data_IF_213174518768
#
_entry.id   IF_213174518768
#
_cell.length_a   1.000
_cell.length_b   1.000
_cell.length_c   1.000
_cell.angle_alpha   90.00
_cell.angle_beta   90.00
_cell.angle_gamma   90.00
#
_symmetry.space_group_name_H-M   'P 1'
#
loop_
_entity.id
_entity.type
_entity.pdbx_description
1 polymer ?
#
# COMPACT_ATOMS: atom_id res chain seq x y z
N UNK A 1 9.60 13.07 -0.75
CA UNK A 1 10.81 12.75 -1.36
C UNK A 1 10.99 12.22 -2.74
N UNK A 2 12.00 12.98 -3.35
CA UNK A 2 12.39 12.46 -4.66
C UNK A 2 12.24 11.25 -4.86
N UNK A 3 12.09 10.64 -6.20
CA UNK A 3 12.37 9.21 -6.78
C UNK A 3 13.53 8.57 -6.60
N UNK A 4 14.54 9.19 -6.68
CA UNK A 4 16.45 9.04 -6.74
C UNK A 4 16.27 8.49 -4.76
N UNK A 5 15.86 9.26 -4.39
CA UNK A 5 15.85 8.40 -2.86
C UNK A 5 15.47 7.63 -2.38
N UNK A 6 14.05 7.29 -2.65
CA UNK A 6 13.75 5.93 -3.07
C UNK A 6 14.20 4.90 -3.68
N UNK A 7 15.04 4.97 -4.41
CA UNK A 7 15.84 3.81 -4.88
C UNK A 7 17.08 3.36 -4.57
N UNK A 8 17.34 4.42 -3.46
CA UNK A 8 18.75 4.05 -2.82
C UNK A 8 18.57 3.44 -1.49
N UNK A 9 17.33 3.30 -0.87
CA UNK A 9 17.28 2.32 0.28
C UNK A 9 16.83 0.89 -0.25
N UNK A 10 16.55 1.00 -1.53
CA UNK A 10 16.72 -0.73 -2.21
C UNK A 10 18.04 -1.61 -2.48
N UNK A 11 19.45 -0.51 -2.75
CA UNK A 11 20.78 -1.14 -2.87
C UNK A 11 21.08 -1.71 -2.00
N UNK A 12 20.61 -1.80 -0.58
CA UNK A 12 21.28 -1.98 0.81
C UNK A 12 21.17 -3.22 1.08
N UNK A 13 20.05 -4.18 0.57
CA UNK A 13 19.77 -5.57 0.75
C UNK A 13 20.15 -6.82 -0.17
N UNK A 14 21.02 -6.38 -1.15
CA UNK A 14 21.38 -7.11 -2.28
C UNK A 14 23.12 -7.39 -2.21
N UNK A 15 23.68 -7.45 -1.26
CA UNK A 15 24.73 -7.33 -1.47
C UNK A 15 25.53 -8.67 -0.59
N UNK A 16 24.56 -9.59 -0.12
CA UNK A 16 25.42 -11.04 0.56
C UNK A 16 25.11 -12.48 0.53
N UNK A 17 24.87 -12.59 -1.64
CA UNK A 17 24.38 -13.49 -1.90
C UNK A 17 25.67 -14.33 -2.95
N UNK A 18 26.90 -14.16 -3.05
CA UNK A 18 28.00 -14.70 -3.16
C UNK A 18 28.86 -15.56 -2.75
N UNK A 19 28.52 -17.18 -2.63
CA UNK A 19 29.48 -17.88 -2.64
C UNK A 19 27.94 -18.84 -2.04
N UNK A 20 27.57 -19.42 -2.12
CA UNK A 20 27.04 -21.13 -2.40
C UNK A 20 27.23 -21.95 -3.37
N UNK A 21 27.70 -23.18 -3.07
CA UNK A 21 28.26 -24.66 -4.18
C UNK A 21 26.65 -24.87 -4.40
N UNK A 22 26.66 -25.59 -5.67
CA UNK A 22 25.69 -25.51 -5.94
C UNK A 22 25.25 -27.58 -5.90
N UNK A 23 24.01 -27.58 -6.23
CA UNK A 23 23.37 -29.22 -5.95
C UNK A 23 22.13 -29.54 -4.68
N UNK A 24 20.94 -29.23 -4.85
CA UNK A 24 19.91 -29.71 -5.04
C UNK A 24 18.40 -29.67 -5.61
N UNK A 25 18.19 -30.74 -6.43
CA UNK A 25 16.71 -30.15 -7.16
C UNK A 25 15.66 -29.96 -5.95
N UNK A 26 15.24 -28.93 -6.30
CA UNK A 26 13.72 -28.71 -5.36
C UNK A 26 12.90 -29.61 -5.04
N UNK A 27 13.08 -30.31 -4.40
CA UNK A 27 11.77 -31.54 -3.64
C UNK A 27 10.52 -30.70 -3.83
N UNK A 28 9.74 -31.63 -4.68
CA UNK A 28 8.28 -31.46 -4.56
C UNK A 28 7.52 -31.35 -3.35
N UNK A 29 6.62 -30.61 -2.42
CA UNK A 29 6.15 -31.15 -1.19
C UNK A 29 5.50 -30.01 -0.46
N UNK A 30 4.76 -29.58 0.78
CA UNK A 30 4.28 -28.45 1.08
C UNK A 30 5.13 -27.76 1.79
N UNK A 31 5.31 -26.78 2.05
CA UNK A 31 5.91 -25.61 2.56
C UNK A 31 5.38 -24.40 3.33
N UNK A 32 6.32 -23.90 4.27
CA UNK A 32 5.62 -22.75 4.86
C UNK A 32 6.76 -21.21 4.59
N UNK A 33 6.19 -20.10 4.97
CA UNK A 33 7.13 -19.53 4.23
C UNK A 33 7.11 -17.91 5.36
N UNK A 34 8.17 -17.02 5.72
CA UNK A 34 7.67 -16.02 6.19
C UNK A 34 8.78 -14.74 5.41
N UNK A 35 8.26 -13.96 5.01
CA UNK A 35 9.25 -12.75 4.35
C UNK A 35 8.61 -10.98 5.68
N UNK A 36 9.64 -10.44 5.39
CA UNK A 36 9.66 -9.03 5.30
C UNK A 36 10.15 -7.88 4.38
N UNK A 37 10.01 -6.64 4.48
CA UNK A 37 10.17 -6.31 3.49
C UNK A 37 9.56 -4.53 3.36
N UNK A 38 10.19 -3.95 2.69
CA UNK A 38 9.61 -2.30 2.41
C UNK A 38 8.34 -2.52 1.45
N UNK A 39 7.35 -1.29 2.20
CA UNK A 39 6.37 -1.30 1.41
C UNK A 39 6.81 0.28 0.57
N UNK A 40 6.14 0.27 -0.55
CA UNK A 40 6.16 1.28 -1.39
C UNK A 40 5.03 1.83 -2.46
N UNK A 41 4.14 2.61 -1.28
CA UNK A 41 2.63 2.79 -1.54
C UNK A 41 2.90 3.82 -3.25
N UNK A 42 2.35 3.62 -3.79
CA UNK A 42 1.59 4.84 -4.68
C UNK A 42 0.83 6.02 -3.97
N UNK A 43 1.47 7.00 -4.85
CA UNK A 43 0.71 8.42 -3.81
C UNK A 43 -0.99 8.10 -4.54
N UNK A 44 -2.11 8.66 -3.79
CA UNK A 44 -3.42 8.59 -4.21
C UNK A 44 -4.09 9.91 -4.31
N UNK A 45 -4.93 9.79 -5.87
CA UNK A 45 -5.65 11.57 -6.10
C UNK A 45 -7.26 10.76 -5.55
N UNK A 46 -7.11 11.50 -3.83
CA UNK A 46 -8.37 11.09 -3.30
C UNK A 46 -9.15 11.56 -4.03
N UNK A 47 -10.78 10.96 -4.21
CA UNK A 47 -11.68 11.83 -5.28
C UNK A 47 -12.99 11.45 -4.57
N UNK A 48 -14.10 12.49 -4.69
CA UNK A 48 -15.16 11.84 -3.78
C UNK A 48 -16.66 13.07 -4.40
N UNK A 49 -17.48 12.72 -3.13
CA UNK A 49 -18.04 13.91 -3.50
C UNK A 49 -19.18 13.87 -2.05
N UNK A 50 -19.74 15.17 -1.87
CA UNK A 50 -20.60 15.74 -1.04
C UNK A 50 -22.03 15.03 -1.22
N UNK A 51 -22.73 13.91 0.07
CA UNK A 51 -23.43 12.85 0.10
C UNK A 51 -24.82 14.09 0.30
N UNK A 52 -24.46 15.21 1.00
CA UNK A 52 -25.52 16.31 1.72
C UNK A 52 -25.35 17.46 1.23
N UNK A 53 -25.88 18.45 1.28
CA UNK A 53 -26.11 20.01 1.09
C UNK A 53 -25.75 20.28 2.72
N UNK A 54 -24.00 20.90 2.81
CA UNK A 54 -23.93 21.70 3.66
C UNK A 54 -24.48 22.73 3.89
N UNK A 55 -25.65 23.42 4.60
CA UNK A 55 -25.80 24.63 4.90
C UNK A 55 -24.85 26.01 4.50
N UNK A 56 -24.88 27.16 4.41
CA UNK A 56 -24.64 28.38 4.01
C UNK A 56 -24.17 29.16 5.19
N UNK A 57 -23.65 29.66 6.09
CA UNK A 57 -23.40 30.18 7.10
C UNK A 57 -23.15 32.15 6.51
N UNK A 58 -23.01 32.62 7.69
CA UNK A 58 -22.80 33.99 6.87
C UNK A 58 -21.55 34.34 5.98
N UNK A 59 -20.34 33.94 6.36
CA UNK A 59 -19.50 33.59 5.61
C UNK A 59 -19.35 33.09 4.65
N UNK A 60 -19.88 31.84 4.34
CA UNK A 60 -19.75 30.84 3.59
C UNK A 60 -21.42 30.50 2.69
N UNK A 61 -21.08 30.50 1.16
CA UNK A 61 -22.39 29.80 0.32
C UNK A 61 -22.63 28.39 1.17
N UNK A 62 -23.44 27.98 0.78
CA UNK A 62 -23.72 26.74 0.40
C UNK A 62 -22.90 25.88 -0.25
N UNK A 63 -22.75 24.39 -0.05
CA UNK A 63 -22.27 23.24 -0.66
C UNK A 63 -23.40 22.25 -0.99
N UNK A 64 -24.32 22.11 -2.15
CA UNK A 64 -24.67 21.59 -2.46
C UNK A 64 -24.10 19.88 -2.74
N UNK A 65 -25.21 19.18 -2.37
CA UNK A 65 -25.25 17.67 -2.54
C UNK A 65 -24.36 17.51 -3.79
N UNK A 66 -23.79 16.33 -4.40
CA UNK A 66 -23.18 16.10 -5.31
C UNK A 66 -22.12 16.58 -5.87
N UNK A 67 -21.67 18.13 -5.16
CA UNK A 67 -20.42 18.66 -4.96
C UNK A 67 -19.05 17.80 -5.01
N UNK A 68 -18.38 17.82 -6.34
CA UNK A 68 -16.86 17.09 -6.50
C UNK A 68 -16.28 17.51 -4.99
N UNK A 69 -15.23 16.52 -4.01
CA UNK A 69 -14.31 16.77 -3.35
C UNK A 69 -13.11 15.74 -3.71
N UNK A 70 -11.92 16.50 -3.40
CA UNK A 70 -10.53 15.51 -3.90
C UNK A 70 -9.32 16.51 -3.20
N UNK A 71 -8.43 15.56 -3.05
CA UNK A 71 -6.86 15.88 -2.52
C UNK A 71 -5.92 14.88 -3.21
N UNK A 72 -4.56 15.53 -2.73
CA UNK A 72 -3.31 14.61 -3.48
C UNK A 72 -3.20 14.34 -1.99
N UNK A 73 -2.83 13.03 -1.52
CA UNK A 73 -1.89 11.87 -0.55
C UNK A 73 -0.66 11.47 -0.98
N UNK A 74 0.24 12.27 -0.31
CA UNK A 74 1.80 11.71 -0.96
C UNK A 74 2.05 10.86 0.35
N UNK A 75 2.81 9.55 0.29
CA UNK A 75 2.99 8.25 1.14
C UNK A 75 4.21 8.33 1.59
N UNK A 76 4.64 7.99 2.95
CA UNK A 76 5.86 7.73 3.14
C UNK A 76 6.10 6.08 2.99
N UNK A 77 7.68 5.62 2.73
CA UNK A 77 7.76 4.21 2.97
C UNK A 77 7.37 3.41 4.03
N UNK A 78 6.57 2.64 3.74
CA UNK A 78 6.25 1.53 5.38
C UNK A 78 6.87 0.36 5.19
N UNK A 79 6.80 -0.77 5.99
CA UNK A 79 6.94 -2.03 6.18
C UNK A 79 5.74 -2.75 5.62
N UNK A 80 6.83 -4.23 5.32
CA UNK A 80 5.65 -5.12 5.05
C UNK A 80 6.00 -6.74 5.89
N UNK A 81 4.84 -7.40 6.27
CA UNK A 81 5.27 -8.98 6.94
C UNK A 81 3.88 -9.68 5.86
N UNK A 82 4.79 -11.08 5.18
CA UNK A 82 4.24 -12.02 4.77
C UNK A 82 4.51 -13.22 5.42
N UNK A 83 3.19 -14.10 6.03
CA UNK A 83 3.22 -15.19 6.19
C UNK A 83 2.76 -16.25 4.36
N UNK A 84 3.00 -17.13 4.73
CA UNK A 84 2.81 -18.30 3.55
C UNK A 84 2.93 -19.54 3.55
N UNK A 85 1.88 -20.00 3.33
CA UNK A 85 2.01 -21.84 3.13
C UNK A 85 1.10 -22.24 1.65
N UNK A 86 2.11 -23.10 1.64
CA UNK A 86 2.26 -23.50 -0.23
C UNK A 86 2.41 -24.66 -0.81
N UNK A 87 2.59 -25.06 -1.33
CA UNK A 87 2.94 -26.75 -2.17
C UNK A 87 3.60 -26.19 -3.66
N UNK A 88 4.81 -26.76 -3.67
CA UNK A 88 5.71 -26.86 -4.83
C UNK A 88 5.48 -28.31 -5.28
N UNK A 89 5.56 -28.28 -6.64
CA UNK A 89 5.33 -29.06 -7.73
C UNK A 89 6.83 -29.51 -8.70
N UNK A 90 7.12 -31.04 -8.88
CA UNK A 90 8.07 -30.95 -9.61
C UNK A 90 8.37 -30.34 -11.09
N UNK A 91 7.11 -29.80 -11.77
CA UNK A 91 7.22 -29.14 -12.71
C UNK A 91 7.76 -27.95 -12.72
N UNK A 92 8.19 -27.20 -11.65
CA UNK A 92 8.55 -26.05 -11.46
C UNK A 92 7.12 -25.19 -11.24
N UNK A 93 5.92 -25.36 -10.83
CA UNK A 93 4.70 -24.73 -10.24
C UNK A 93 4.40 -24.58 -8.86
N UNK A 94 4.43 -23.60 -8.30
CA UNK A 94 4.01 -23.53 -7.05
C UNK A 94 2.52 -22.90 -6.45
N UNK A 95 1.56 -23.73 -6.04
CA UNK A 95 0.08 -22.83 -5.12
C UNK A 95 0.83 -22.15 -3.95
N UNK A 96 -0.08 -21.18 -3.49
CA UNK A 96 0.62 -20.62 -2.14
C UNK A 96 -0.93 -19.47 -2.14
N UNK A 97 -0.97 -19.91 -0.73
CA UNK A 97 -2.05 -19.15 0.32
C UNK A 97 -1.19 -18.44 0.92
N UNK A 98 -1.10 -16.60 0.88
CA UNK A 98 -0.77 -15.85 1.28
C UNK A 98 -1.51 -14.71 2.08
N UNK A 99 -0.90 -14.54 3.56
CA UNK A 99 -1.45 -13.66 4.80
C UNK A 99 -0.43 -12.15 4.43
N UNK A 100 -0.98 -10.84 4.34
CA UNK A 100 0.04 -10.12 4.20
C UNK A 100 -0.34 -8.60 4.63
N UNK A 101 0.57 -8.28 5.49
CA UNK A 101 -0.01 -7.06 5.68
C UNK A 101 1.57 -6.00 5.66
N UNK A 102 0.77 -5.07 5.41
CA UNK A 102 1.80 -3.39 5.35
C UNK A 102 1.09 -2.38 5.66
N UNK A 103 1.99 -1.49 6.44
CA UNK A 103 1.84 0.07 7.11
C UNK A 103 2.77 1.04 6.48
N UNK A 104 2.05 1.72 6.25
CA UNK A 104 2.90 3.45 5.85
C UNK A 104 2.47 4.48 6.62
N UNK A 105 3.20 5.98 6.61
CA UNK A 105 2.53 7.00 6.58
C UNK A 105 2.31 8.05 5.80
N UNK A 106 1.56 8.45 5.96
CA UNK A 106 1.14 9.83 5.39
C UNK A 106 2.41 11.01 5.22
N UNK A 107 2.51 11.05 3.89
CA UNK A 107 4.19 12.63 4.29
C UNK A 107 3.28 13.74 3.76
N UNK A 108 2.19 13.81 3.17
CA UNK A 108 1.36 15.24 3.13
C UNK A 108 0.02 14.83 2.08
N UNK A 109 -0.10 16.07 2.29
CA UNK A 109 -1.71 16.11 1.77
C UNK A 109 -1.56 17.43 1.05
N UNK A 110 -1.90 17.51 -0.27
CA UNK A 110 -2.05 19.18 -1.30
C UNK A 110 -3.44 18.72 -2.23
N UNK A 111 -3.50 19.99 -2.69
CA UNK A 111 -4.38 20.32 -3.74
C UNK A 111 -5.92 20.43 -3.30
N UNK A 112 -6.11 20.97 -2.22
CA UNK A 112 -7.70 20.14 -1.70
C UNK A 112 -8.60 21.05 -2.66
N UNK A 113 -9.36 20.37 -3.40
CA UNK A 113 -10.47 20.99 -4.34
C UNK A 113 -11.86 20.84 -4.17
N UNK A 114 -12.64 21.80 -3.77
CA UNK A 114 -14.59 21.32 -3.76
C UNK A 114 -15.09 22.44 -5.24
N UNK A 115 -15.67 21.42 -5.82
CA UNK A 115 -16.58 21.92 -6.83
C UNK A 115 -15.74 21.78 -8.11
N UNK A 116 -14.21 21.46 -8.19
CA UNK A 116 -13.10 21.49 -8.84
C UNK A 116 -12.71 23.01 -8.83
N UNK A 117 -12.57 23.68 -7.96
CA UNK A 117 -11.43 24.91 -7.31
C UNK A 117 -10.68 24.44 -6.41
N UNK A 118 -9.12 24.98 -6.27
CA UNK A 118 -8.43 24.81 -5.87
C UNK A 118 -9.03 25.48 -4.39
N UNK A 119 -8.97 25.33 -3.58
CA UNK A 119 -9.13 26.27 -2.02
C UNK A 119 -7.76 26.18 -1.06
N UNK A 120 -6.81 25.45 -1.31
CA UNK A 120 -5.44 25.64 -0.55
C UNK A 120 -4.84 26.68 -0.52
N UNK A 121 -5.35 28.51 -0.95
CA UNK A 121 -5.05 29.41 -0.57
C UNK A 121 -6.30 30.19 0.19
N UNK A 122 -7.44 29.08 0.39
CA UNK A 122 -8.88 29.83 1.70
C UNK A 122 -8.19 30.05 2.98
N UNK A 123 -9.00 30.60 3.88
CA UNK A 123 -8.67 30.85 5.02
C UNK A 123 -9.28 29.30 5.75
N UNK A 124 -8.54 28.78 6.47
CA UNK A 124 -8.86 27.28 7.55
C UNK A 124 -9.99 28.15 7.62
N UNK A 125 -10.72 28.69 7.92
CA UNK A 125 -11.79 28.89 8.61
C UNK A 125 -13.31 28.09 7.67
N UNK A 126 -12.78 28.42 6.19
CA UNK A 126 -13.75 27.54 5.33
C UNK A 126 -14.07 25.73 5.93
N UNK A 127 -12.89 25.20 6.25
CA UNK A 127 -13.27 23.84 6.81
C UNK A 127 -14.08 23.54 7.94
N UNK A 128 -14.27 24.43 8.64
CA UNK A 128 -14.90 24.48 9.67
C UNK A 128 -16.06 25.27 9.87
N UNK A 129 -16.38 25.94 8.86
CA UNK A 129 -17.57 27.00 8.42
C UNK A 129 -17.50 27.93 9.47
N UNK A 130 -16.38 28.70 9.98
CA UNK A 130 -16.20 29.43 11.11
C UNK A 130 -15.79 30.77 10.44
N UNK A 131 -16.20 31.89 10.93
CA UNK A 131 -15.50 32.77 10.68
C UNK A 131 -14.30 33.27 10.59
N UNK A 132 -13.49 33.80 9.09
CA UNK A 132 -12.01 33.81 8.51
C UNK A 132 -11.74 35.12 9.85
N UNK A 133 -10.52 34.49 9.76
CA UNK A 133 -9.70 36.02 10.65
C UNK A 133 -7.82 36.43 10.29
N UNK A 134 -8.16 37.42 10.16
CA UNK A 134 -6.78 37.49 9.62
C UNK A 134 -5.83 37.23 10.79
N UNK A 135 -4.93 36.24 10.02
CA UNK A 135 -3.62 35.93 11.13
C UNK A 135 -3.89 34.10 11.20
N UNK A 136 -5.58 33.68 10.71
CA UNK A 136 -5.68 32.06 10.48
C UNK A 136 -4.23 31.37 9.09
N UNK A 137 -4.10 30.44 9.55
CA UNK A 137 -3.11 29.76 8.29
C UNK A 137 -4.12 29.27 7.08
N UNK A 138 -3.32 29.34 5.95
CA UNK A 138 -4.37 28.55 4.90
C UNK A 138 -4.78 27.68 4.83
N UNK A 139 -6.00 26.82 4.44
CA UNK A 139 -6.31 25.35 4.22
C UNK A 139 -4.68 24.66 3.85
N UNK A 140 -4.16 24.98 2.78
CA UNK A 140 -3.30 24.43 2.43
C UNK A 140 -1.98 23.95 3.21
N UNK A 141 -1.61 25.09 4.28
CA UNK A 141 -1.00 25.21 5.68
C UNK A 141 -1.50 24.21 6.38
N UNK A 142 -2.08 23.61 6.49
CA UNK A 142 -2.73 22.93 7.54
C UNK A 142 -2.95 21.47 7.07
N UNK A 143 -3.58 21.69 6.13
CA UNK A 143 -3.63 19.54 5.51
C UNK A 143 -2.23 18.97 5.07
N UNK A 144 -0.96 20.16 4.83
CA UNK A 144 0.38 19.91 4.22
C UNK A 144 0.74 18.94 5.71
N UNK A 145 0.43 18.80 6.90
CA UNK A 145 1.30 18.47 8.21
C UNK A 145 1.61 16.64 7.74
N UNK A 146 0.92 15.85 7.29
CA UNK A 146 1.11 14.74 6.57
C UNK A 146 1.09 13.47 8.01
N UNK A 147 0.15 14.30 8.62
CA UNK A 147 -0.48 13.12 9.87
C UNK A 147 -1.25 12.03 9.23
N UNK A 148 -1.14 11.19 9.89
CA UNK A 148 -2.02 10.26 9.43
C UNK A 148 -1.43 8.43 8.90
N UNK A 149 -1.96 7.61 8.58
CA UNK A 149 -1.48 6.38 7.70
C UNK A 149 -2.63 5.16 7.26
N UNK A 150 -2.18 4.50 6.50
CA UNK A 150 -2.75 3.60 5.94
C UNK A 150 -1.50 2.05 6.67
N UNK A 151 -2.86 1.08 7.04
CA UNK A 151 -2.71 -0.24 7.03
C UNK A 151 -3.76 -1.13 6.36
N UNK A 152 -2.66 -1.94 5.88
CA UNK A 152 -3.62 -3.00 5.11
C UNK A 152 -3.35 -4.40 5.06
N UNK A 153 -4.47 -4.90 5.35
CA UNK A 153 -4.40 -6.42 5.77
C UNK A 153 -4.85 -7.35 4.27
N UNK A 154 -4.57 -8.15 3.90
CA UNK A 154 -4.52 -8.85 2.69
C UNK A 154 -4.33 -10.91 2.92
N UNK A 155 -5.73 -11.29 2.01
CA UNK A 155 -5.45 -13.09 1.75
C UNK A 155 -5.30 -13.16 0.34
N UNK A 156 -4.10 -14.20 -0.08
CA UNK A 156 -3.99 -13.96 -1.29
C UNK A 156 -3.48 -15.58 -2.03
N UNK A 157 -4.32 -16.13 -3.10
CA UNK A 157 -4.09 -17.01 -3.41
C UNK A 157 -3.08 -17.11 -4.81
N UNK A 158 -1.96 -17.24 -4.28
CA UNK A 158 -0.58 -17.14 -5.84
C UNK A 158 -0.48 -18.47 -6.27
N UNK A 159 0.02 -18.20 -7.95
CA UNK A 159 0.69 -19.02 -8.88
C UNK A 159 1.89 -18.36 -8.74
N UNK A 160 3.44 -19.44 -9.27
CA UNK A 160 4.24 -19.03 -9.16
C UNK A 160 4.81 -20.36 -10.34
N UNK A 161 6.02 -19.53 -11.02
CA UNK A 161 6.59 -20.64 -11.94
C UNK A 161 8.05 -20.33 -11.64
N UNK A 162 8.58 -21.10 -10.88
CA UNK A 162 10.31 -21.62 -10.47
C UNK A 162 10.99 -21.76 -12.09
N UNK A 163 12.20 -20.97 -12.23
CA UNK A 163 12.65 -21.02 -13.77
C UNK A 163 13.81 -22.08 -13.19
N UNK A 164 14.12 -23.37 -13.03
CA UNK A 164 15.09 -23.76 -13.49
C UNK A 164 16.53 -23.87 -14.22
N UNK A 165 17.27 -23.27 -13.33
CA UNK A 165 18.82 -23.25 -13.81
C UNK A 165 19.36 -23.93 -13.76
N UNK A 166 19.23 -24.93 -13.53
CA UNK A 166 20.62 -26.50 -12.87
C UNK A 166 21.43 -25.55 -11.61
N UNK A 167 20.96 -24.68 -10.96
CA UNK A 167 21.56 -24.13 -9.80
C UNK A 167 20.83 -24.33 -9.00
N UNK A 168 21.97 -24.09 -7.83
CA UNK A 168 20.85 -23.68 -6.36
C UNK A 168 20.15 -22.42 -6.48
N UNK A 169 20.39 -21.24 -7.73
CA UNK A 169 19.26 -20.09 -7.74
C UNK A 169 18.56 -20.31 -8.66
N UNK A 170 17.58 -20.21 -8.03
CA UNK A 170 16.30 -20.32 -8.82
C UNK A 170 15.25 -18.77 -9.22
N UNK A 171 15.30 -18.29 -10.35
CA UNK A 171 14.52 -17.22 -10.35
C UNK A 171 13.02 -17.69 -10.68
N UNK A 172 12.20 -16.77 -10.24
CA UNK A 172 10.82 -17.06 -10.42
C UNK A 172 9.92 -16.15 -10.67
N UNK A 173 8.19 -16.18 -11.65
CA UNK A 173 7.26 -15.25 -11.34
C UNK A 173 6.33 -15.60 -11.05
N UNK A 174 5.41 -14.89 -10.47
CA UNK A 174 3.93 -15.09 -9.56
C UNK A 174 2.72 -14.26 -10.33
N UNK A 175 1.71 -14.54 -10.17
CA UNK A 175 0.45 -14.01 -10.02
C UNK A 175 -0.73 -14.54 -9.04
N UNK A 176 -1.35 -13.31 -7.82
CA UNK A 176 -2.02 -13.84 -7.41
C UNK A 176 -3.23 -12.48 -7.05
N UNK A 177 -4.68 -13.33 -6.62
CA UNK A 177 -6.02 -12.51 -6.75
C UNK A 177 -5.97 -12.74 -5.08
N UNK A 178 -6.92 -12.07 -4.77
CA UNK A 178 -7.23 -12.25 -3.28
C UNK A 178 -8.03 -10.48 -2.43
N UNK A 179 -8.26 -10.94 -1.62
CA UNK A 179 -8.87 -9.93 -0.94
C UNK A 179 -8.16 -9.29 0.34
N UNK A 180 -8.38 -7.56 0.09
CA UNK A 180 -7.32 -6.81 0.99
C UNK A 180 -8.56 -5.70 1.90
N UNK A 181 -8.25 -5.35 3.03
CA UNK A 181 -9.17 -4.81 3.85
C UNK A 181 -7.92 -3.36 3.57
N UNK A 182 -8.00 -2.52 3.99
CA UNK A 182 -7.42 -1.30 4.21
C UNK A 182 -7.89 0.06 5.33
N UNK A 183 -7.36 -0.14 6.28
CA UNK A 183 -7.64 0.99 7.69
C UNK A 183 -6.61 2.42 7.54
N UNK A 184 -7.61 3.25 6.53
CA UNK A 184 -7.11 4.48 6.32
C UNK A 184 -7.32 5.55 7.80
N UNK A 185 -6.73 6.19 8.39
CA UNK A 185 -6.43 7.41 8.84
C UNK A 185 -5.74 8.27 8.50
N UNK A 186 -6.65 9.70 8.36
CA UNK A 186 -6.32 10.94 8.08
C UNK A 186 -6.32 12.30 8.96
N UNK A 187 -5.14 12.70 9.73
CA UNK A 187 -5.15 13.31 10.55
C UNK A 187 -4.43 15.06 10.34
N UNK A 188 -4.31 15.17 9.75
CA UNK A 188 -3.70 16.86 9.19
C UNK A 188 -3.55 17.62 10.43
N UNK A 189 -2.95 18.03 10.98
CA UNK A 189 -2.88 18.96 12.16
C UNK A 189 -3.19 18.28 13.17
N UNK A 190 -3.16 17.15 13.27
CA UNK A 190 -4.29 16.35 14.75
C UNK A 190 -5.39 16.01 14.79
N UNK A 191 -6.04 16.35 13.41
CA UNK A 191 -7.73 16.85 13.33
C UNK A 191 -7.89 15.49 12.70
N UNK A 192 -9.03 14.56 13.23
CA UNK A 192 -9.44 13.44 12.74
C UNK A 192 -10.76 13.53 11.51
N UNK A 193 -9.67 13.44 10.42
CA UNK A 193 -10.74 13.95 9.45
C UNK A 193 -11.21 12.72 8.57
N UNK A 194 -10.41 11.41 8.85
CA UNK A 194 -11.43 10.10 8.15
C UNK A 194 -10.58 8.99 9.12
N UNK A 195 -11.19 8.16 9.24
CA UNK A 195 -10.59 6.76 10.47
C UNK A 195 -12.07 5.70 9.79
N UNK A 196 -11.45 5.13 8.54
CA UNK A 196 -12.19 4.14 8.15
C UNK A 196 -11.79 2.81 7.53
N UNK A 197 -12.38 1.37 7.77
CA UNK A 197 -11.81 0.51 7.04
C UNK A 197 -12.84 -0.18 5.83
N UNK A 198 -12.22 -0.35 4.55
CA UNK A 198 -12.61 -0.75 3.91
C UNK A 198 -11.81 -1.93 2.76
N UNK A 199 -12.71 -2.75 2.44
CA UNK A 199 -12.43 -4.06 1.70
C UNK A 199 -13.07 -4.65 0.43
N UNK A 200 -11.58 -4.52 -0.08
CA UNK A 200 -11.68 -4.90 -1.62
C UNK A 200 -10.91 -6.27 -2.39
N UNK A 201 -11.85 -6.29 -3.16
CA UNK A 201 -10.51 -7.15 -4.42
C UNK A 201 -9.18 -7.07 -4.76
N UNK A 202 -8.16 -7.60 -4.58
CA UNK A 202 -7.12 -7.23 -5.29
C UNK A 202 -6.05 -7.80 -5.94
N UNK A 203 -5.37 -7.57 -6.18
CA UNK A 203 -4.23 -8.91 -7.01
C UNK A 203 -2.92 -8.22 -7.40
N UNK A 204 -2.14 -9.30 -7.38
CA UNK A 204 -0.53 -9.18 -7.43
C UNK A 204 -0.14 -9.18 -8.61
N UNK A 205 1.35 -9.04 -9.01
CA UNK A 205 2.11 -9.82 -10.39
C UNK A 205 3.86 -9.52 -9.13
N UNK A 206 4.14 -10.60 -9.10
CA UNK A 206 5.22 -11.13 -8.34
C UNK A 206 6.62 -11.30 -9.37
N UNK A 207 7.74 -11.02 -8.79
CA UNK A 207 8.90 -11.24 -9.56
C UNK A 207 9.88 -11.66 -8.72
N UNK A 208 10.83 -12.58 -8.94
CA UNK A 208 12.36 -12.81 -7.47
C UNK A 208 13.05 -13.73 -7.98
N UNK A 209 13.66 -13.85 -6.73
CA UNK A 209 14.99 -15.58 -6.81
C UNK A 209 15.08 -15.80 -5.88
N UNK A 210 14.94 -17.33 -5.41
CA UNK A 210 15.66 -17.82 -4.60
C UNK A 210 16.74 -18.85 -4.62
N UNK A 211 17.38 -19.31 -3.31
CA UNK A 211 18.16 -19.83 -3.02
C UNK A 211 18.41 -20.52 -2.20
N UNK A 212 18.51 -21.82 -2.22
CA UNK A 212 18.47 -23.71 -1.94
C UNK A 212 20.02 -23.32 -0.96
N UNK A 213 19.81 -23.32 0.56
CA UNK A 213 20.59 -23.16 1.76
C UNK A 213 20.50 -24.37 2.52
N UNK A 214 19.78 -25.21 1.95
CA UNK A 214 19.68 -26.73 2.40
C UNK A 214 18.65 -27.50 1.55
N UNK A 215 18.52 -28.90 1.60
CA UNK A 215 17.25 -29.37 1.28
C UNK A 215 16.03 -29.41 1.80
N UNK A 216 16.28 -28.33 2.56
CA UNK A 216 14.94 -27.72 3.27
C UNK A 216 14.22 -26.44 3.78
N UNK A 217 15.92 -25.58 3.56
CA UNK A 217 15.94 -24.22 3.39
C UNK A 217 16.11 -23.38 2.19
N UNK A 218 15.48 -22.40 2.05
CA UNK A 218 15.61 -21.27 0.85
C UNK A 218 15.58 -20.42 1.33
N UNK A 219 16.37 -19.67 1.17
CA UNK A 219 16.02 -18.13 0.68
C UNK A 219 15.55 -17.36 -0.47
N UNK A 220 14.83 -16.20 -0.01
CA UNK A 220 14.51 -15.76 -1.58
C UNK A 220 13.90 -14.47 -1.32
N UNK A 221 14.11 -13.48 -1.96
CA UNK A 221 13.85 -11.93 -2.54
C UNK A 221 12.64 -11.84 -3.10
N UNK A 222 11.75 -11.23 -3.36
CA UNK A 222 10.53 -10.95 -3.76
C UNK A 222 10.38 -9.41 -4.14
N UNK A 223 10.03 -9.31 -5.56
CA UNK A 223 9.21 -7.75 -6.00
C UNK A 223 7.72 -8.17 -5.85
N UNK A 224 7.29 -7.35 -5.50
CA UNK A 224 5.88 -7.88 -5.43
C UNK A 224 5.03 -6.25 -5.44
N UNK A 225 4.06 -5.80 -6.88
CA UNK A 225 3.41 -5.24 -7.25
C UNK A 225 2.26 -5.59 -6.56
N UNK A 226 1.30 -4.71 -5.96
CA UNK A 226 -0.07 -5.06 -5.41
C UNK A 226 -0.96 -3.80 -5.91
N UNK A 227 -2.28 -4.04 -6.02
CA UNK A 227 -3.14 -3.04 -6.47
C UNK A 227 -4.90 -3.80 -6.05
N UNK A 228 -5.59 -2.76 -5.98
CA UNK A 228 -7.12 -3.37 -5.43
C UNK A 228 -8.32 -3.00 -6.94
N UNK A 229 -8.63 -3.82 -7.21
CA UNK A 229 -9.64 -3.56 -8.41
C UNK A 229 -10.61 -2.07 -8.14
N UNK A 230 -10.88 -1.67 -6.94
CA UNK A 230 -11.96 -0.18 -6.65
C UNK A 230 -10.63 0.70 -5.63
N UNK A 231 -10.90 1.86 -5.44
CA UNK A 231 -10.83 2.61 -4.42
C UNK A 231 -11.16 2.08 -3.17
N UNK A 232 -10.33 2.42 -2.16
CA UNK A 232 -11.03 2.24 -0.69
C UNK A 232 -12.20 3.34 -0.13
N UNK A 233 -13.22 3.42 -0.14
CA UNK A 233 -14.56 4.30 0.30
C UNK A 233 -14.03 4.92 1.47
N UNK A 234 -13.99 5.91 2.38
CA UNK A 234 -13.47 6.12 3.71
C UNK A 234 -14.93 7.60 3.62
N UNK A 235 -15.60 7.66 4.59
CA UNK A 235 -16.28 8.70 4.67
C UNK A 235 -15.18 9.71 5.76
N UNK A 236 -15.81 11.29 5.46
CA UNK A 236 -15.20 12.02 6.17
C UNK A 236 -15.97 12.53 7.18
N UNK A 237 -15.31 12.35 8.79
CA UNK A 237 -15.72 12.34 10.22
C UNK A 237 -16.29 13.91 9.94
N UNK A 238 -15.67 15.22 9.54
CA UNK A 238 -16.43 16.60 9.71
C UNK A 238 -17.25 17.24 8.79
N UNK A 239 -17.29 16.52 7.39
CA UNK A 239 -18.32 16.85 6.68
C UNK A 239 -19.16 15.93 5.70
N UNK A 240 -20.04 15.70 5.61
CA UNK A 240 -20.86 14.85 4.96
C UNK A 240 -20.65 14.31 3.23
N UNK A 241 -19.71 13.42 3.55
CA UNK A 241 -18.74 13.58 1.86
C UNK A 241 -18.26 12.19 2.17
N UNK A 242 -17.67 11.28 1.01
CA UNK A 242 -17.24 10.13 1.02
C UNK A 242 -16.03 10.63 0.02
N UNK A 243 -14.54 10.05 0.17
CA UNK A 243 -13.36 10.27 -0.68
C UNK A 243 -13.20 8.39 -0.59
N UNK A 244 -12.72 8.06 -2.44
CA UNK A 244 -12.37 7.28 -2.87
C UNK A 244 -10.72 7.23 -2.47
N UNK A 245 -10.06 6.22 -1.85
CA UNK A 245 -8.58 6.01 -1.43
C UNK A 245 -7.86 5.04 -2.49
N UNK A 246 -6.76 5.46 -3.14
CA UNK A 246 -5.96 4.66 -4.25
C UNK A 246 -4.76 3.69 -2.82
N UNK A 247 -4.89 2.38 -2.86
CA UNK A 247 -4.25 1.51 -2.21
C UNK A 247 -3.31 1.18 -2.92
N UNK A 248 -2.71 0.74 -4.01
CA UNK A 248 -1.90 0.66 -4.81
C UNK A 248 0.01 0.59 -4.51
N UNK A 249 0.37 -0.51 -4.23
CA UNK A 249 2.00 -0.39 -4.13
C UNK A 249 2.31 -1.27 -4.45
N UNK A 250 4.26 -0.80 -4.53
CA UNK A 250 5.00 -1.85 -4.96
C UNK A 250 5.82 -2.40 -3.42
N UNK A 251 6.12 -3.84 -3.19
CA UNK A 251 6.87 -4.18 -1.96
C UNK A 251 8.04 -4.91 -2.56
N UNK A 252 9.26 -4.48 -1.73
CA UNK A 252 10.48 -5.56 -1.95
C UNK A 252 10.60 -6.27 -0.70
N UNK A 253 10.91 -7.53 -0.97
CA UNK A 253 10.91 -8.72 0.33
C UNK A 253 11.89 -9.45 0.32
N UNK A 254 12.01 -9.64 1.39
CA UNK A 254 13.07 -11.24 1.91
C UNK A 254 12.93 -12.21 2.41
N UNK A 255 12.62 -13.34 2.34
CA UNK A 255 12.52 -14.34 3.59
C UNK A 255 12.78 -15.55 3.47
N UNK A 256 12.22 -16.50 3.94
CA UNK A 256 12.93 -17.97 4.64
C UNK A 256 11.88 -18.84 4.07
N UNK A 257 11.66 -20.11 3.17
CA UNK A 257 11.07 -20.62 3.08
C UNK A 257 10.98 -22.06 3.55
N UNK A 258 10.67 -22.91 4.17
CA UNK A 258 10.89 -24.32 4.82
C UNK A 258 10.06 -25.58 4.39
N UNK A 259 10.61 -26.16 3.67
CA UNK A 259 9.98 -27.69 2.76
C UNK A 259 10.01 -28.59 3.77
N UNK A 260 8.62 -29.49 3.86
CA UNK A 260 8.34 -30.52 4.29
C UNK A 260 8.44 -31.59 3.74
N UNK A 261 8.68 -31.74 2.25
CA UNK A 261 8.56 -32.93 1.61
C UNK A 261 10.29 -33.70 1.36
N UNK A 262 9.99 -34.86 1.10
CA UNK A 262 10.88 -36.01 1.38
C UNK A 262 11.90 -35.87 0.23
#
# INVERSE_FOLDING_TARGET
MNLTNKLCLIAAGTAALAAIPAAASAKEGPYIGLSGGVALPNDSNNSGAFDATVPATPDFGAIPADTSLGWKTEFDTGYAINGQVGYAFDNGFRVELEGAYTRYGVDRHSGLTVGGANIDGVDVAVLTRGAPAAGNPTVGAVIADGQGRVSNFGLFGNVFYDINTGSSFKPFVGAGIGYQWADVRFEPSGVDVADANDGGFAYQLMAGASVELSERAELFGQYTWRDRTDTATVPLNLLPANLGVETGQSIVSAGVRIKFGQ
#
